data_IF_476148371920
#
_entry.id   IF_476148371920
#
_cell.length_a   1.000
_cell.length_b   1.000
_cell.length_c   1.000
_cell.angle_alpha   90.00
_cell.angle_beta   90.00
_cell.angle_gamma   90.00
#
_symmetry.space_group_name_H-M   'P 1'
#
loop_
_entity.id
_entity.type
_entity.pdbx_description
1 polymer ?
#
# COMPACT_ATOMS: atom_id res chain seq x y z
N UNK A 1 5.84 -0.59 -14.10
CA UNK A 1 4.56 -0.12 -13.06
C UNK A 1 4.34 1.62 -13.36
N UNK A 2 5.54 2.33 -13.57
CA UNK A 2 5.07 3.75 -14.42
C UNK A 2 4.81 3.93 -15.70
N UNK A 3 5.42 2.44 -16.63
CA UNK A 3 4.68 2.42 -17.98
C UNK A 3 2.71 1.73 -17.60
N UNK A 4 2.52 1.31 -16.83
CA UNK A 4 1.27 0.87 -16.59
C UNK A 4 0.23 2.32 -15.98
N UNK A 5 1.00 2.83 -14.97
CA UNK A 5 0.45 4.15 -14.60
C UNK A 5 0.23 5.66 -15.07
N UNK A 6 1.39 5.36 -16.19
CA UNK A 6 1.28 6.15 -17.24
C UNK A 6 0.21 5.98 -18.54
N UNK A 7 -0.14 4.80 -18.50
CA UNK A 7 -1.69 4.51 -19.26
C UNK A 7 -2.97 4.50 -19.06
N UNK A 8 -2.78 4.15 -17.51
CA UNK A 8 -3.90 5.11 -16.89
C UNK A 8 -3.90 6.54 -16.11
N UNK A 9 -3.26 6.91 -16.75
CA UNK A 9 -3.26 8.56 -16.52
C UNK A 9 -2.68 9.59 -15.01
N UNK A 10 -1.80 8.31 -14.58
CA UNK A 10 -1.12 8.16 -12.79
C UNK A 10 0.30 9.13 -13.63
N UNK A 11 0.43 9.50 -13.10
CA UNK A 11 2.26 10.04 -13.45
C UNK A 11 2.90 9.23 -12.08
N UNK A 12 3.50 8.67 -11.88
CA UNK A 12 4.59 8.32 -10.69
C UNK A 12 5.65 8.07 -10.76
N UNK A 13 6.53 9.10 -11.75
CA UNK A 13 7.58 9.10 -12.38
C UNK A 13 8.73 9.37 -11.49
N UNK A 14 7.79 10.67 -11.03
CA UNK A 14 8.72 11.73 -9.39
C UNK A 14 8.35 10.83 -8.07
N UNK A 15 7.71 9.73 -7.69
CA UNK A 15 7.66 8.95 -6.94
C UNK A 15 8.98 8.38 -6.65
N UNK A 16 9.61 8.35 -4.87
CA UNK A 16 10.71 8.14 -5.12
C UNK A 16 10.40 7.47 -3.53
N UNK A 17 10.55 6.08 -3.27
CA UNK A 17 10.81 5.25 -2.59
C UNK A 17 11.41 5.52 -1.43
N UNK A 18 10.37 6.03 -0.11
CA UNK A 18 11.21 6.49 1.18
C UNK A 18 11.35 5.15 2.18
N UNK A 19 12.51 5.20 2.82
CA UNK A 19 11.97 3.86 3.74
C UNK A 19 11.18 4.76 5.09
N UNK A 20 10.22 4.28 5.31
CA UNK A 20 9.34 4.39 6.64
C UNK A 20 10.39 4.56 7.93
N UNK A 21 10.67 5.52 8.25
CA UNK A 21 11.65 5.96 9.33
C UNK A 21 10.62 6.35 10.45
N UNK A 22 10.51 5.82 11.79
CA UNK A 22 9.78 5.39 12.66
C UNK A 22 9.62 6.91 13.31
N UNK A 23 10.10 8.06 12.75
CA UNK A 23 9.61 9.51 13.07
C UNK A 23 8.85 9.70 12.11
N UNK A 24 8.14 9.51 11.46
CA UNK A 24 7.59 9.86 9.94
C UNK A 24 5.78 9.15 10.26
N UNK A 25 5.87 8.00 10.78
CA UNK A 25 4.97 7.42 10.73
C UNK A 25 4.10 7.59 11.66
N UNK A 26 4.31 8.36 12.86
CA UNK A 26 3.68 8.93 14.15
C UNK A 26 2.60 10.30 13.45
N UNK A 27 2.70 10.57 12.34
CA UNK A 27 2.08 11.97 11.60
C UNK A 27 0.89 11.40 10.63
N UNK A 28 1.13 9.67 10.79
CA UNK A 28 -0.24 9.24 9.90
C UNK A 28 -0.89 8.69 10.54
N UNK A 29 -2.53 8.75 10.52
CA UNK A 29 -4.03 8.31 11.13
C UNK A 29 -3.76 7.11 10.53
N UNK A 30 -3.24 6.65 9.26
CA UNK A 30 -3.75 5.37 8.88
C UNK A 30 -2.37 5.14 8.14
N UNK A 31 -1.68 3.94 7.96
CA UNK A 31 -0.60 3.41 7.51
C UNK A 31 -0.72 2.28 6.71
N UNK A 32 -0.41 2.11 5.33
CA UNK A 32 -0.69 0.77 4.47
C UNK A 32 0.60 0.26 4.21
N UNK A 33 0.08 -0.98 4.39
CA UNK A 33 1.33 -1.61 4.40
C UNK A 33 1.00 -3.23 3.24
N UNK A 34 2.08 -3.09 2.40
CA UNK A 34 1.89 -4.01 1.40
C UNK A 34 2.04 -6.00 1.54
N UNK A 35 2.72 -6.21 2.76
CA UNK A 35 2.69 -7.52 3.41
C UNK A 35 2.80 -7.31 4.63
N UNK A 36 1.80 -8.90 5.08
CA UNK A 36 1.70 -9.30 6.57
C UNK A 36 3.45 -9.02 7.36
N UNK A 37 4.28 -8.84 6.53
CA UNK A 37 5.77 -9.06 7.44
C UNK A 37 6.16 -7.59 8.16
N UNK A 38 5.52 -6.66 7.50
CA UNK A 38 5.71 -5.04 7.55
C UNK A 38 4.47 -5.02 9.02
N UNK A 39 3.40 -5.91 8.68
CA UNK A 39 2.44 -5.36 9.78
C UNK A 39 3.24 -5.94 11.69
N UNK A 40 3.60 -6.99 11.33
CA UNK A 40 4.26 -7.59 11.79
C UNK A 40 5.51 -6.82 12.74
N UNK A 41 6.55 -6.47 12.07
CA UNK A 41 7.36 -5.50 11.99
C UNK A 41 7.04 -4.49 13.00
N UNK A 42 5.93 -3.55 12.76
CA UNK A 42 5.65 -2.65 13.24
C UNK A 42 4.75 -3.14 14.51
N UNK A 43 4.28 -4.16 14.45
CA UNK A 43 3.76 -4.36 15.87
C UNK A 43 4.33 -4.75 16.79
N UNK A 44 5.97 -5.38 16.48
CA UNK A 44 7.11 -5.66 17.63
C UNK A 44 7.88 -4.09 17.82
N UNK A 45 8.14 -3.53 16.86
CA UNK A 45 8.76 -2.18 16.92
C UNK A 45 8.01 -1.23 17.80
N UNK A 46 7.03 -0.86 17.10
CA UNK A 46 5.99 0.17 17.89
C UNK A 46 4.48 -0.27 17.92
N UNK A 47 4.29 -1.29 18.96
CA UNK A 47 3.17 -1.35 19.11
C UNK A 47 2.01 -0.90 18.94
N UNK A 48 2.26 0.84 19.26
CA UNK A 48 1.27 2.04 19.36
C UNK A 48 0.68 2.49 18.08
N UNK A 49 1.63 1.94 16.98
CA UNK A 49 1.26 2.01 15.39
C UNK A 49 0.72 0.96 15.03
N UNK A 50 0.74 -0.11 15.54
CA UNK A 50 -0.20 -1.42 15.18
C UNK A 50 -2.00 -1.53 14.80
N UNK A 51 -2.12 -0.61 15.45
CA UNK A 51 -3.86 0.03 15.53
C UNK A 51 -4.22 0.86 14.29
N UNK A 52 -3.14 1.35 13.75
CA UNK A 52 -3.17 2.30 12.80
C UNK A 52 -2.57 2.02 11.68
N UNK A 53 -1.82 0.54 11.42
CA UNK A 53 -1.41 0.32 10.23
C UNK A 53 -2.03 -1.41 9.69
N UNK A 54 -2.64 -1.13 8.38
CA UNK A 54 -3.18 -2.16 7.60
C UNK A 54 -2.71 -2.14 6.80
N UNK A 55 -2.56 -3.69 6.31
CA UNK A 55 -3.00 -3.96 5.07
C UNK A 55 -3.63 -3.31 3.73
N UNK A 56 -2.76 -2.88 2.50
CA UNK A 56 -3.33 -2.62 1.32
C UNK A 56 -4.38 -3.12 1.16
N UNK A 57 -4.23 -4.37 0.85
CA UNK A 57 -5.09 -5.98 0.24
C UNK A 57 -6.38 -5.76 1.43
N UNK A 58 -6.29 -5.16 2.76
CA UNK A 58 -7.03 -5.45 3.75
C UNK A 58 -8.71 -5.76 3.31
N UNK A 59 -9.02 -4.82 2.60
CA UNK A 59 -10.82 -5.46 1.72
C UNK A 59 -10.67 -6.24 0.52
N UNK A 60 -9.69 -6.86 -0.23
CA UNK A 60 -9.88 -7.51 -1.13
C UNK A 60 -9.25 -8.53 -0.79
N UNK A 61 -8.93 -9.18 0.35
CA UNK A 61 -8.70 -10.84 0.81
C UNK A 61 -7.31 -10.68 1.48
N UNK A 62 -6.95 -10.00 1.74
CA UNK A 62 -5.94 -9.45 2.98
C UNK A 62 -4.89 -9.98 2.75
N UNK A 63 -4.29 -10.50 1.12
CA UNK A 63 -2.89 -11.29 0.96
C UNK A 63 -1.43 -10.26 0.96
N UNK A 64 -0.56 -10.68 0.55
CA UNK A 64 0.62 -10.06 0.42
C UNK A 64 0.86 -9.34 -0.50
N UNK A 65 1.33 -8.15 -1.15
CA UNK A 65 1.63 -7.56 -2.38
C UNK A 65 3.15 -7.78 -2.52
N UNK A 66 3.63 -8.87 -3.28
CA UNK A 66 4.73 -8.62 -3.71
C UNK A 66 5.49 -7.56 -4.44
N UNK A 67 6.99 -6.81 -4.14
CA UNK A 67 7.31 -5.69 -4.99
C UNK A 67 7.81 -6.72 -6.15
N UNK A 68 7.29 -6.26 -7.37
CA UNK A 68 7.09 -6.13 -8.85
C UNK A 68 8.49 -5.70 -9.27
N UNK A 69 9.27 -4.87 -8.52
CA UNK A 69 10.65 -4.85 -8.87
C UNK A 69 11.86 -5.51 -9.21
N UNK A 70 11.97 -6.30 -10.46
CA UNK A 70 12.73 -6.71 -11.69
C UNK A 70 12.14 -7.72 -11.78
N UNK A 71 10.99 -8.39 -11.43
CA UNK A 71 9.83 -9.14 -12.38
C UNK A 71 9.03 -8.69 -13.87
N UNK A 72 8.94 -10.03 -14.18
CA UNK A 72 8.45 -9.70 -15.46
C UNK A 72 7.14 -8.79 -16.68
N UNK A 73 6.80 -8.22 -17.13
CA UNK A 73 5.63 -7.02 -17.06
C UNK A 73 4.49 -8.02 -16.90
N UNK A 74 4.55 -8.70 -17.34
CA UNK A 74 2.86 -9.50 -16.87
C UNK A 74 2.53 -9.56 -15.00
N UNK A 75 3.73 -10.21 -14.33
CA UNK A 75 4.09 -10.00 -12.95
C UNK A 75 3.72 -8.15 -12.48
N UNK A 76 4.49 -7.70 -13.14
CA UNK A 76 4.35 -5.78 -12.75
C UNK A 76 2.86 -5.64 -12.93
N UNK A 77 2.08 -5.89 -14.18
CA UNK A 77 0.76 -5.55 -14.54
C UNK A 77 -0.12 -6.14 -13.47
N UNK A 78 -0.24 -7.04 -12.89
CA UNK A 78 -0.70 -7.97 -12.09
C UNK A 78 -0.98 -7.38 -10.56
N UNK A 79 0.46 -7.17 -10.06
CA UNK A 79 0.14 -6.26 -8.84
C UNK A 79 -0.19 -4.91 -9.20
N UNK A 80 0.53 -4.26 -10.11
CA UNK A 80 -0.53 -2.79 -10.38
C UNK A 80 -1.98 -2.94 -10.63
N UNK A 81 -2.88 -4.06 -10.64
CA UNK A 81 -4.61 -4.16 -11.03
C UNK A 81 -4.82 -4.50 -9.66
N UNK A 82 -4.27 -5.44 -8.90
CA UNK A 82 -4.41 -5.32 -7.44
C UNK A 82 -4.31 -4.62 -6.99
N UNK A 83 -3.14 -3.50 -6.77
CA UNK A 83 -3.09 -2.23 -6.24
C UNK A 83 -4.14 -1.31 -6.42
N UNK A 84 -4.61 -1.07 -7.70
CA UNK A 84 -5.71 -0.23 -8.35
C UNK A 84 -7.07 -0.66 -7.56
N UNK A 85 -7.17 -1.93 -7.51
CA UNK A 85 -8.42 -2.49 -6.59
C UNK A 85 -8.54 -2.26 -5.24
N UNK A 86 -7.52 -2.63 -4.58
CA UNK A 86 -7.37 -2.41 -2.98
C UNK A 86 -7.67 -0.88 -3.06
N UNK A 87 -6.80 0.32 -3.59
CA UNK A 87 -7.23 1.67 -3.17
C UNK A 87 -8.72 1.89 -3.53
N UNK A 88 -9.44 1.57 -4.35
CA UNK A 88 -10.41 1.11 -4.81
C UNK A 88 -11.46 0.93 -3.70
N UNK A 89 -11.39 0.18 -3.31
CA UNK A 89 -11.84 -0.89 -1.79
C UNK A 89 -11.50 0.24 -0.62
N UNK A 90 -10.12 0.75 -0.43
CA UNK A 90 -9.88 1.79 0.37
C UNK A 90 -10.49 3.02 0.45
N UNK A 91 -10.85 3.78 -0.77
CA UNK A 91 -11.26 5.00 -0.90
C UNK A 91 -13.08 4.52 -0.90
N UNK A 92 -13.57 3.59 -1.19
CA UNK A 92 -15.04 3.60 -1.14
C UNK A 92 -15.20 3.70 0.81
N UNK A 93 -14.04 2.63 1.51
CA UNK A 93 -14.21 2.53 2.58
C UNK A 93 -14.00 4.21 3.62
N UNK A 94 -12.82 4.46 3.28
CA UNK A 94 -12.97 6.15 3.91
C UNK A 94 -13.83 7.06 3.22
N UNK A 95 -14.20 6.79 2.12
CA UNK A 95 -14.98 8.08 1.60
C UNK A 95 -16.39 7.85 2.02
N UNK A 96 -16.91 6.85 2.68
CA UNK A 96 -17.81 6.54 3.85
C UNK A 96 -17.69 7.02 4.69
N UNK A 97 -16.64 7.89 5.74
CA UNK A 97 -17.02 8.54 6.82
C UNK A 97 -17.32 10.36 6.47
N UNK A 98 -18.66 9.60 6.29
CA UNK A 98 -19.70 11.22 6.85
C UNK A 98 -20.18 10.74 7.62
N UNK A 99 -19.85 10.87 8.87
CA UNK A 99 -20.39 10.58 10.46
C UNK A 99 -20.01 11.89 11.09
#
# INVERSE_FOLDING_TARGET
MVEFSANDGVDIRDHRASRLSSVNADKFDLILVMEQAHLKEMAMRKPHLRARTMLMTQWVGGHDLADPIKEDAAFNKRIYDEIKQAARAWSSKLGNTNG
#
